data_IF_708088655176
#
_entry.id   IF_708088655176
#
_cell.length_a   1.000
_cell.length_b   1.000
_cell.length_c   1.000
_cell.angle_alpha   90.00
_cell.angle_beta   90.00
_cell.angle_gamma   90.00
#
_symmetry.space_group_name_H-M   'P 1'
#
loop_
_entity.id
_entity.type
_entity.pdbx_description
1 polymer ?
#
# COMPACT_ATOMS: atom_id res chain seq x y z
N UNK A 1 -26.44 5.31 -46.93
CA UNK A 1 -25.60 5.58 -45.58
C UNK A 1 -26.49 4.28 -44.83
N UNK A 2 -25.52 3.31 -44.31
CA UNK A 2 -26.30 2.48 -43.85
C UNK A 2 -26.26 2.42 -42.63
N UNK A 3 -27.21 2.16 -41.64
CA UNK A 3 -27.41 2.40 -40.13
C UNK A 3 -27.79 0.76 -39.49
N UNK A 4 -27.26 0.66 -38.25
CA UNK A 4 -27.78 -0.18 -37.49
C UNK A 4 -29.11 0.10 -37.42
N UNK A 5 -29.37 -1.35 -36.60
CA UNK A 5 -30.83 -1.15 -35.68
C UNK A 5 -30.60 -0.38 -34.44
N UNK A 6 -31.83 0.28 -34.07
CA UNK A 6 -32.36 1.09 -32.72
C UNK A 6 -31.84 0.27 -31.36
N UNK A 7 -32.23 -0.84 -31.90
CA UNK A 7 -32.26 -1.96 -30.42
C UNK A 7 -30.32 -2.58 -30.45
N UNK A 8 -29.51 -2.59 -31.65
CA UNK A 8 -28.63 -2.67 -31.64
C UNK A 8 -27.49 -1.27 -30.98
N UNK A 9 -28.10 -0.49 -31.30
CA UNK A 9 -27.83 1.14 -30.69
C UNK A 9 -28.08 1.37 -29.35
N UNK A 10 -28.84 1.25 -28.81
CA UNK A 10 -29.33 1.23 -27.44
C UNK A 10 -28.51 0.15 -26.65
N UNK A 11 -27.93 -1.09 -27.19
CA UNK A 11 -27.00 -2.30 -26.49
C UNK A 11 -26.01 -1.67 -26.31
N UNK A 12 -25.30 -0.78 -27.60
CA UNK A 12 -23.93 -0.19 -27.47
C UNK A 12 -23.59 0.99 -26.56
N UNK A 13 -24.89 2.03 -26.49
CA UNK A 13 -24.76 3.25 -25.62
C UNK A 13 -24.77 2.50 -24.14
N UNK A 14 -25.69 0.90 -23.33
CA UNK A 14 -26.03 1.03 -22.41
C UNK A 14 -24.34 0.05 -21.99
N UNK A 15 -23.64 -0.64 -22.60
CA UNK A 15 -23.03 -0.70 -22.80
C UNK A 15 -21.44 0.10 -22.64
N UNK A 16 -21.65 1.31 -23.24
CA UNK A 16 -20.36 2.15 -22.83
C UNK A 16 -20.73 3.26 -21.71
N UNK A 17 -21.89 3.53 -21.07
CA UNK A 17 -22.11 3.58 -19.85
C UNK A 17 -21.63 3.08 -18.90
N UNK A 18 -21.88 1.68 -18.58
CA UNK A 18 -21.34 0.62 -17.72
C UNK A 18 -19.82 0.75 -17.52
N UNK A 19 -18.70 0.98 -19.45
CA UNK A 19 -17.66 0.77 -19.06
C UNK A 19 -17.24 2.17 -18.28
N UNK A 20 -17.83 3.54 -18.59
CA UNK A 20 -17.86 4.85 -18.01
C UNK A 20 -17.85 4.87 -16.86
N UNK A 21 -18.91 4.14 -16.21
CA UNK A 21 -18.62 3.80 -14.47
C UNK A 21 -17.72 2.61 -14.00
N UNK A 22 -17.53 1.75 -14.65
CA UNK A 22 -16.19 0.74 -13.78
C UNK A 22 -15.22 1.34 -14.20
N UNK A 23 -14.73 2.52 -14.91
CA UNK A 23 -13.59 3.28 -15.58
C UNK A 23 -13.35 4.18 -14.32
N UNK A 24 -14.42 4.86 -13.74
CA UNK A 24 -14.67 6.47 -12.53
C UNK A 24 -14.37 4.64 -11.94
N UNK A 25 -15.01 4.17 -11.08
CA UNK A 25 -14.71 3.32 -9.96
C UNK A 25 -13.37 2.65 -9.90
N UNK A 26 -12.64 2.30 -10.81
CA UNK A 26 -11.28 1.78 -11.31
C UNK A 26 -10.09 3.06 -10.64
N UNK A 27 -10.50 4.22 -10.77
CA UNK A 27 -9.88 5.63 -10.72
C UNK A 27 -10.18 5.93 -9.39
N UNK A 28 -11.20 5.43 -9.15
CA UNK A 28 -11.73 5.87 -7.54
C UNK A 28 -10.39 4.89 -6.64
N UNK A 29 -10.23 3.60 -7.15
CA UNK A 29 -9.61 2.33 -6.25
C UNK A 29 -8.19 2.96 -6.30
N UNK A 30 -7.74 3.04 -6.91
CA UNK A 30 -6.41 3.32 -7.32
C UNK A 30 -5.88 4.51 -6.73
N UNK A 31 -6.45 5.31 -6.54
CA UNK A 31 -6.58 6.88 -5.87
C UNK A 31 -6.52 6.42 -4.43
N UNK A 32 -7.35 5.42 -4.14
CA UNK A 32 -7.38 4.71 -2.86
C UNK A 32 -5.97 4.00 -2.23
N UNK A 33 -5.56 3.28 -3.46
CA UNK A 33 -4.54 2.66 -3.16
C UNK A 33 -3.34 3.15 -3.32
N UNK A 34 -3.11 4.04 -3.99
CA UNK A 34 -1.73 4.88 -3.55
C UNK A 34 -1.65 6.02 -2.75
N UNK A 35 -2.89 6.23 -1.64
CA UNK A 35 -2.89 6.77 -0.63
C UNK A 35 -2.38 5.73 0.59
N UNK A 36 -3.45 4.19 0.65
CA UNK A 36 -2.70 3.05 1.29
C UNK A 36 -1.40 2.89 1.41
N UNK A 37 -0.78 3.07 0.03
CA UNK A 37 0.73 2.46 -0.30
C UNK A 37 1.85 3.87 0.52
N UNK A 38 1.32 5.08 0.50
CA UNK A 38 2.01 6.03 0.84
C UNK A 38 1.86 6.07 2.26
N UNK A 39 1.19 6.23 3.27
CA UNK A 39 0.93 5.57 4.34
C UNK A 39 1.37 4.24 5.08
N UNK A 40 1.40 3.17 4.83
CA UNK A 40 2.11 2.49 4.58
C UNK A 40 4.23 2.54 4.84
N UNK A 41 4.19 3.30 3.88
CA UNK A 41 5.04 3.67 3.24
C UNK A 41 5.94 4.53 4.60
N UNK A 42 4.71 5.70 5.02
CA UNK A 42 4.92 6.35 6.71
C UNK A 42 5.51 5.55 7.67
N UNK A 43 4.63 4.84 7.83
CA UNK A 43 5.05 3.47 8.99
C UNK A 43 6.26 2.82 8.88
N UNK A 44 6.41 2.61 8.17
CA UNK A 44 7.87 1.44 7.82
C UNK A 44 8.87 2.57 8.67
N UNK A 45 9.07 3.95 8.00
CA UNK A 45 9.83 4.74 8.24
C UNK A 45 10.04 5.31 9.87
N UNK A 46 8.60 5.72 10.34
CA UNK A 46 8.01 5.88 11.55
C UNK A 46 9.08 4.70 12.52
N UNK A 47 8.61 2.76 12.23
CA UNK A 47 9.36 2.11 12.91
C UNK A 47 10.53 1.66 12.79
N UNK A 48 11.13 1.81 11.30
CA UNK A 48 13.27 2.48 11.87
C UNK A 48 13.72 3.55 12.18
N UNK A 49 12.63 4.27 12.50
CA UNK A 49 12.92 5.52 13.39
C UNK A 49 13.19 4.80 14.72
N UNK A 50 11.81 4.68 15.24
CA UNK A 50 11.89 3.70 16.57
C UNK A 50 12.70 2.70 16.91
N UNK A 51 13.56 2.34 15.95
CA UNK A 51 14.32 0.99 16.12
C UNK A 51 15.52 1.71 16.43
N UNK A 52 16.05 2.81 15.42
CA UNK A 52 17.34 3.65 15.88
C UNK A 52 17.25 4.22 17.13
N UNK A 53 15.99 4.90 17.72
CA UNK A 53 15.90 5.12 19.07
C UNK A 53 15.99 3.57 19.99
N UNK A 54 16.06 2.76 19.80
CA UNK A 54 15.80 1.87 20.62
C UNK A 54 17.48 1.09 20.86
N UNK A 55 18.05 1.22 19.49
CA UNK A 55 19.19 0.84 19.75
C UNK A 55 20.78 1.91 20.15
N UNK A 56 19.63 3.53 20.00
CA UNK A 56 20.91 4.18 20.86
C UNK A 56 21.05 3.94 22.05
N UNK A 57 19.86 3.67 22.88
CA UNK A 57 19.49 3.48 23.85
C UNK A 57 19.93 1.94 24.91
N UNK A 58 19.82 1.35 24.05
CA UNK A 58 20.70 -0.16 24.82
C UNK A 58 21.30 -1.11 24.14
N UNK A 59 22.03 -0.28 23.14
CA UNK A 59 23.09 -0.44 21.73
C UNK A 59 22.37 -1.36 21.06
N UNK A 60 23.04 -2.10 20.15
CA UNK A 60 22.67 -3.29 19.20
C UNK A 60 21.53 -4.51 19.97
N UNK A 61 20.58 -3.98 19.85
CA UNK A 61 19.86 -5.43 20.21
C UNK A 61 18.60 -5.98 19.11
N UNK A 62 18.27 -7.22 19.61
CA UNK A 62 17.25 -7.48 18.69
C UNK A 62 15.63 -7.89 19.63
N UNK A 63 14.89 -7.48 18.88
CA UNK A 63 13.66 -7.51 19.66
C UNK A 63 12.63 -7.82 19.35
N UNK A 64 12.21 -8.99 20.43
CA UNK A 64 10.59 -9.93 20.06
C UNK A 64 9.43 -8.63 19.93
N UNK A 65 9.22 -8.39 18.87
CA UNK A 65 7.46 -8.22 18.70
C UNK A 65 6.43 -8.54 19.21
N UNK A 66 7.01 -10.04 20.20
CA UNK A 66 5.87 -11.02 20.77
C UNK A 66 5.52 -10.37 21.85
N UNK A 67 6.61 -10.42 22.76
CA UNK A 67 6.96 -10.31 24.18
C UNK A 67 7.88 -8.85 24.66
N UNK A 68 8.13 -7.99 24.02
CA UNK A 68 8.66 -6.96 23.75
C UNK A 68 10.20 -7.33 24.48
N UNK A 69 10.82 -8.84 24.60
CA UNK A 69 11.60 -9.20 24.96
C UNK A 69 13.02 -9.12 24.18
N UNK A 70 14.07 -8.43 24.57
CA UNK A 70 15.49 -8.12 23.65
C UNK A 70 16.71 -9.06 23.77
N UNK A 71 17.44 -9.06 23.32
CA UNK A 71 18.41 -9.69 23.24
C UNK A 71 19.85 -8.89 22.42
N UNK A 72 20.77 -8.42 23.61
CA UNK A 72 21.96 -7.82 23.02
C UNK A 72 22.92 -8.77 21.65
N UNK A 73 22.54 -7.93 20.60
CA UNK A 73 23.48 -8.47 19.96
C UNK A 73 25.17 -7.80 19.90
N UNK A 74 25.91 -8.91 20.46
CA UNK A 74 27.43 -8.87 20.49
C UNK A 74 28.08 -8.80 19.76
N UNK A 75 28.86 -7.66 19.36
CA UNK A 75 29.60 -7.14 18.21
C UNK A 75 30.30 -8.30 17.72
N UNK A 76 30.73 -9.06 17.03
CA UNK A 76 31.71 -9.82 16.70
C UNK A 76 33.29 -9.24 16.29
N UNK A 77 33.21 -8.04 16.51
CA UNK A 77 34.52 -6.88 16.22
C UNK A 77 35.20 -6.63 16.73
N UNK A 78 35.15 -7.12 18.55
CA UNK A 78 35.91 -7.08 19.57
C UNK A 78 37.28 -8.29 19.82
N UNK A 79 37.89 -8.70 18.41
CA UNK A 79 39.08 -9.59 18.63
C UNK A 79 40.00 -9.04 18.27
#
# INVERSE_FOLDING_TARGET
MSKISKEELKTLQDQEQKKGAILHDLGLLETQKHALAHMYADEVSNQEASKTELEEKYGKINISLKDGTYEIVADEEDK
#
